data_IF_334124507578
#
_entry.id   IF_334124507578
#
_cell.length_a   1.000
_cell.length_b   1.000
_cell.length_c   1.000
_cell.angle_alpha   90.00
_cell.angle_beta   90.00
_cell.angle_gamma   90.00
#
_symmetry.space_group_name_H-M   'P 1'
#
loop_
_entity.id
_entity.type
_entity.pdbx_description
1 polymer ?
#
# COMPACT_ATOMS: atom_id res chain seq x y z
N UNK A 1 1.12 31.13 22.83
CA UNK A 1 0.89 30.87 20.66
C UNK A 1 2.66 30.67 20.37
N UNK A 2 2.42 29.50 20.29
CA UNK A 2 3.40 28.54 19.77
C UNK A 2 4.13 29.66 18.43
N UNK A 3 4.78 30.63 18.31
CA UNK A 3 5.07 31.65 17.49
C UNK A 3 5.98 30.57 16.20
N UNK A 4 5.34 29.65 15.64
CA UNK A 4 6.23 29.44 13.93
C UNK A 4 6.69 30.58 13.15
N UNK A 5 7.78 30.40 12.90
CA UNK A 5 8.55 31.47 12.18
C UNK A 5 8.00 30.99 10.63
N UNK A 6 7.41 31.86 9.73
CA UNK A 6 6.57 31.94 8.57
C UNK A 6 7.45 31.05 7.59
N UNK A 7 8.42 31.02 7.49
CA UNK A 7 9.66 30.00 6.48
C UNK A 7 9.04 28.89 7.21
N UNK A 8 9.25 27.93 8.43
CA UNK A 8 8.62 26.83 8.77
C UNK A 8 7.37 26.16 8.33
N UNK A 9 6.44 26.98 8.34
CA UNK A 9 5.35 26.71 7.60
C UNK A 9 5.36 26.50 6.34
N UNK A 10 6.19 26.95 5.90
CA UNK A 10 6.24 26.15 3.98
C UNK A 10 7.20 25.21 3.76
N UNK A 11 8.10 25.05 4.77
CA UNK A 11 9.27 23.54 4.53
C UNK A 11 8.02 22.18 5.14
N UNK A 12 7.23 22.85 6.12
CA UNK A 12 5.95 21.29 6.50
C UNK A 12 4.86 20.75 5.47
N UNK A 13 4.40 22.53 5.14
CA UNK A 13 3.37 21.69 3.70
C UNK A 13 4.18 21.46 2.78
N UNK A 14 5.49 21.74 2.18
CA UNK A 14 6.39 21.56 1.31
C UNK A 14 6.44 19.75 1.19
N UNK A 15 6.96 19.51 2.48
CA UNK A 15 7.42 18.15 2.79
C UNK A 15 6.35 17.15 3.21
N UNK A 16 5.55 17.80 3.49
CA UNK A 16 3.74 17.04 3.45
C UNK A 16 3.57 16.90 2.44
N UNK A 17 3.48 17.66 1.20
CA UNK A 17 2.77 17.43 -0.35
C UNK A 17 3.80 16.59 -1.10
N UNK A 18 5.36 16.60 -0.57
CA UNK A 18 5.65 15.91 -1.47
C UNK A 18 5.77 14.30 -0.73
N UNK A 19 6.12 14.00 0.55
CA UNK A 19 5.13 12.44 1.25
C UNK A 19 4.19 12.64 0.60
N UNK A 20 2.87 13.28 0.69
CA UNK A 20 1.75 12.67 0.22
C UNK A 20 1.80 12.22 -1.04
N UNK A 21 2.30 12.96 -2.24
CA UNK A 21 2.68 12.56 -3.60
C UNK A 21 3.24 11.59 -3.46
N UNK A 22 4.80 10.85 -2.48
CA UNK A 22 5.04 9.62 -2.66
C UNK A 22 4.21 8.74 -2.40
N UNK A 23 3.51 8.66 -1.02
CA UNK A 23 2.55 7.55 -0.66
C UNK A 23 1.18 7.11 -1.81
N UNK A 24 0.75 8.32 -3.04
CA UNK A 24 0.25 8.14 -4.23
C UNK A 24 1.04 7.46 -4.95
N UNK A 25 2.14 7.64 -5.07
CA UNK A 25 2.80 6.67 -6.19
C UNK A 25 2.79 5.14 -5.48
N UNK A 26 2.89 5.26 -4.69
CA UNK A 26 3.18 3.27 -3.72
C UNK A 26 1.86 2.72 -3.90
N UNK A 27 0.83 3.68 -3.50
CA UNK A 27 -0.97 2.97 -3.37
C UNK A 27 -1.11 2.62 -5.01
N UNK A 28 -0.59 3.26 -6.44
CA UNK A 28 -0.98 3.06 -7.61
C UNK A 28 0.25 1.97 -7.92
N UNK A 29 1.21 2.01 -7.58
CA UNK A 29 2.36 1.13 -8.19
C UNK A 29 2.21 0.19 -7.66
N UNK A 30 1.65 -0.32 -6.63
CA UNK A 30 1.30 -1.64 -6.02
C UNK A 30 0.49 -2.36 -7.24
N UNK A 31 -0.01 -1.77 -8.13
CA UNK A 31 -0.97 -2.62 -9.36
C UNK A 31 0.34 -3.04 -9.90
N UNK A 32 0.71 -3.87 -10.68
CA UNK A 32 1.84 -4.32 -11.34
C UNK A 32 1.63 -4.06 -13.05
N UNK A 33 0.20 -3.90 -13.67
CA UNK A 33 -0.52 -3.36 -14.53
C UNK A 33 -1.41 -2.66 -14.25
N UNK A 34 -1.28 -1.54 -15.82
CA UNK A 34 -2.37 -0.79 -15.89
C UNK A 34 -3.45 -1.06 -16.36
N UNK A 35 -4.15 -1.34 -15.30
CA UNK A 35 -5.52 -1.54 -15.51
C UNK A 35 -6.56 -0.81 -14.63
N UNK A 36 -7.87 -1.07 -14.93
CA UNK A 36 -9.17 -0.44 -14.01
C UNK A 36 -8.93 -0.62 -12.33
N UNK A 37 -7.78 -1.21 -12.05
CA UNK A 37 -7.51 -1.46 -10.69
C UNK A 37 -6.24 -0.23 -10.34
N UNK A 38 -5.79 -0.30 -11.42
CA UNK A 38 -4.68 1.27 -10.85
C UNK A 38 -5.79 2.75 -10.78
N UNK A 39 -6.66 2.66 -11.84
CA UNK A 39 -7.36 3.79 -11.97
C UNK A 39 -8.34 4.16 -10.62
N UNK A 40 -9.28 2.47 -10.27
CA UNK A 40 -9.57 2.60 -8.88
C UNK A 40 -8.44 2.85 -7.27
N UNK A 41 -7.36 2.52 -7.32
CA UNK A 41 -6.78 2.47 -6.46
C UNK A 41 -6.28 4.33 -6.23
N UNK A 42 -6.38 5.16 -7.31
CA UNK A 42 -6.06 6.85 -6.85
C UNK A 42 -7.34 7.22 -6.39
N UNK A 43 -8.23 7.14 -7.05
CA UNK A 43 -9.95 7.15 -6.44
C UNK A 43 -9.72 7.18 -5.71
N UNK A 44 -9.68 5.62 -5.24
CA UNK A 44 -9.83 5.41 -3.58
C UNK A 44 -9.00 6.28 -2.11
N UNK A 45 -7.82 6.31 -2.92
CA UNK A 45 -6.98 6.91 -2.22
C UNK A 45 -7.42 8.12 -2.31
N UNK A 46 -7.78 9.18 -3.11
CA UNK A 46 -8.06 11.00 -2.89
C UNK A 46 -9.48 10.67 -1.95
N UNK A 47 -10.51 9.62 -1.86
CA UNK A 47 -11.49 10.16 -1.00
C UNK A 47 -11.31 9.50 -0.14
N UNK A 48 -10.41 8.60 0.29
CA UNK A 48 -10.22 8.53 1.26
C UNK A 48 -9.51 9.19 2.39
N UNK A 49 -8.38 10.12 1.73
CA UNK A 49 -7.61 11.63 2.02
C UNK A 49 -8.98 12.67 2.07
N UNK A 50 -9.49 12.61 1.96
CA UNK A 50 -10.91 13.78 1.64
C UNK A 50 -12.04 13.13 2.71
N UNK A 51 -12.08 12.11 3.03
CA UNK A 51 -12.71 11.39 4.14
C UNK A 51 -12.24 11.41 5.66
N UNK A 52 -10.76 11.61 5.86
CA UNK A 52 -10.01 11.34 6.81
C UNK A 52 -9.97 12.89 7.09
N UNK A 53 -9.05 13.73 6.35
CA UNK A 53 -9.39 15.00 6.30
C UNK A 53 -10.12 15.83 6.97
N UNK A 54 -11.32 15.33 6.34
CA UNK A 54 -12.62 16.27 6.85
C UNK A 54 -12.85 15.63 8.61
N UNK A 55 -12.86 14.60 8.90
CA UNK A 55 -13.19 13.92 9.88
C UNK A 55 -12.27 14.68 11.07
N UNK A 56 -10.99 14.65 10.62
CA UNK A 56 -10.33 14.91 11.71
C UNK A 56 -10.15 16.49 11.96
N UNK A 57 -10.80 17.21 10.84
CA UNK A 57 -10.70 18.91 11.07
C UNK A 57 -11.89 19.03 11.86
N UNK A 58 -13.48 18.44 11.70
CA UNK A 58 -14.41 18.31 12.69
C UNK A 58 -14.25 17.72 13.50
N UNK A 59 -13.21 16.91 13.97
CA UNK A 59 -13.37 16.86 15.79
C UNK A 59 -11.96 17.71 16.42
N UNK A 60 -11.24 18.15 15.49
CA UNK A 60 -10.11 19.08 16.11
C UNK A 60 -11.03 20.40 16.24
N UNK A 61 -11.92 20.81 15.54
CA UNK A 61 -12.43 21.94 15.68
C UNK A 61 -13.43 21.99 17.06
N UNK A 62 -14.28 20.98 17.09
CA UNK A 62 -15.06 20.39 18.35
C UNK A 62 -14.17 20.66 19.87
N UNK A 63 -13.01 20.15 19.61
CA UNK A 63 -11.69 19.96 20.21
C UNK A 63 -11.19 21.60 20.96
N UNK A 64 -10.77 21.22 19.84
CA UNK A 64 -9.34 22.40 20.03
C UNK A 64 -10.23 24.32 19.64
N UNK A 65 -11.40 24.36 18.99
CA UNK A 65 -11.68 25.60 17.65
C UNK A 65 -10.50 26.07 17.53
N UNK A 66 -9.87 25.75 17.11
CA UNK A 66 -8.57 26.53 16.62
C UNK A 66 -8.24 25.14 15.88
N UNK A 67 -7.60 25.71 14.25
CA UNK A 67 -6.48 24.72 13.25
C UNK A 67 -5.50 25.53 13.34
N UNK A 68 -4.80 24.23 12.88
CA UNK A 68 -3.39 23.94 12.68
C UNK A 68 -2.67 23.56 11.46
N UNK A 69 -1.78 24.20 10.74
CA UNK A 69 -1.44 23.40 9.74
C UNK A 69 -0.99 21.78 9.86
N UNK A 70 -0.28 21.76 11.06
CA UNK A 70 0.09 20.36 11.41
C UNK A 70 -1.02 19.28 11.35
N UNK A 71 -2.19 20.03 11.76
CA UNK A 71 -3.48 19.24 11.60
C UNK A 71 -3.65 18.44 10.19
N UNK A 72 -4.24 19.72 9.51
CA UNK A 72 -4.50 19.35 7.82
C UNK A 72 -3.56 18.31 7.48
N UNK A 73 -2.10 17.97 8.13
CA UNK A 73 -1.07 17.50 7.38
C UNK A 73 -1.79 16.20 8.24
N UNK A 74 -1.44 16.03 9.34
CA UNK A 74 -2.05 14.61 9.86
C UNK A 74 -3.40 13.89 9.16
N UNK A 75 -4.41 14.60 9.37
CA UNK A 75 -5.72 13.88 8.24
C UNK A 75 -5.27 13.58 7.07
N UNK A 76 -4.55 13.97 6.29
CA UNK A 76 -4.15 13.92 4.83
C UNK A 76 -3.07 12.72 4.70
N UNK A 77 -2.18 12.57 5.55
CA UNK A 77 -1.44 11.12 5.85
C UNK A 77 -2.24 10.05 6.37
N UNK A 78 -2.99 10.34 7.61
CA UNK A 78 -3.87 9.55 8.38
C UNK A 78 -5.00 8.26 7.04
N UNK A 79 -5.25 9.25 6.50
CA UNK A 79 -6.43 9.01 5.12
C UNK A 79 -5.54 8.11 4.36
N UNK A 80 -4.42 8.21 3.87
CA UNK A 80 -3.89 7.74 2.71
C UNK A 80 -2.87 6.64 3.24
N UNK A 81 -2.43 6.67 4.05
CA UNK A 81 -2.16 5.26 5.18
C UNK A 81 -2.82 4.15 5.20
N UNK A 82 -4.29 4.52 5.76
CA UNK A 82 -4.90 3.95 5.82
C UNK A 82 -5.76 2.95 4.89
N UNK A 83 -6.31 4.02 3.94
CA UNK A 83 -6.00 2.90 2.57
C UNK A 83 -4.80 1.86 1.90
N UNK A 84 -3.88 2.40 2.06
CA UNK A 84 -2.79 1.31 1.40
C UNK A 84 -2.65 0.03 1.26
N UNK A 85 -3.24 -0.96 2.56
CA UNK A 85 -3.47 -1.58 2.40
C UNK A 85 -4.66 -2.71 1.55
N UNK A 86 -5.77 -1.74 0.63
CA UNK A 86 -6.82 -2.11 0.27
C UNK A 86 -6.98 -1.15 -1.02
N UNK A 87 -6.24 0.09 -1.34
CA UNK A 87 -6.24 0.73 -2.23
C UNK A 87 -7.00 0.46 -3.86
N UNK A 88 -6.39 -0.79 -4.38
CA UNK A 88 -6.79 -1.04 -5.97
C UNK A 88 -8.07 -1.83 -5.81
N UNK A 89 -8.06 -2.94 -4.50
CA UNK A 89 -8.88 -4.11 -4.23
C UNK A 89 -10.60 -3.50 -4.07
N UNK A 90 -11.04 -2.48 -3.23
CA UNK A 90 -11.98 -1.83 -2.56
C UNK A 90 -12.45 -0.83 -3.61
N UNK A 91 -14.23 -1.25 -3.09
CA UNK A 91 -15.01 -0.65 -3.92
C UNK A 91 -15.09 0.98 -3.64
N UNK A 92 -15.54 2.27 -4.20
CA UNK A 92 -15.28 3.55 -4.27
C UNK A 92 -15.85 3.85 -3.00
N UNK A 93 -17.04 3.49 -2.52
CA UNK A 93 -17.57 4.00 -1.00
C UNK A 93 -16.83 3.13 -0.14
N UNK A 94 -16.37 1.99 0.32
CA UNK A 94 -15.57 1.53 0.80
C UNK A 94 -14.34 2.17 1.19
N UNK A 95 -13.76 3.25 0.45
CA UNK A 95 -12.43 3.79 0.90
C UNK A 95 -13.14 5.35 1.85
N UNK A 96 -14.32 5.88 1.43
CA UNK A 96 -15.08 7.00 2.48
C UNK A 96 -14.81 6.68 3.68
N UNK A 97 -15.46 5.10 4.10
CA UNK A 97 -16.04 4.60 5.67
C UNK A 97 -14.40 4.39 6.02
N UNK A 98 -13.44 4.23 5.25
CA UNK A 98 -11.94 3.55 5.86
C UNK A 98 -11.45 5.12 6.46
N UNK A 99 -11.56 6.05 5.31
CA UNK A 99 -10.70 7.50 5.83
C UNK A 99 -11.58 7.89 6.77
N UNK A 100 -13.03 7.85 7.30
CA UNK A 100 -13.37 8.14 8.58
C UNK A 100 -12.95 6.80 9.41
N UNK A 101 -13.18 5.98 9.58
CA UNK A 101 -12.96 4.88 10.79
C UNK A 101 -11.15 5.09 10.97
N UNK A 102 -10.19 5.26 10.02
CA UNK A 102 -8.87 5.47 10.40
C UNK A 102 -8.45 6.41 11.65
N UNK A 103 -9.48 7.59 11.75
CA UNK A 103 -9.83 8.58 12.31
C UNK A 103 -10.33 8.37 14.12
N UNK A 104 -10.48 7.24 14.02
CA UNK A 104 -11.86 7.27 15.44
C UNK A 104 -10.42 6.96 16.55
N UNK A 105 -9.57 6.09 16.47
CA UNK A 105 -8.43 5.52 17.44
C UNK A 105 -7.64 7.10 17.40
N UNK A 106 -7.30 8.09 16.64
CA UNK A 106 -7.02 9.21 17.16
C UNK A 106 -7.19 9.77 17.82
N UNK A 107 -8.70 9.91 17.89
CA UNK A 107 -9.57 10.91 18.31
C UNK A 107 -9.90 9.85 20.00
N UNK A 108 -9.58 8.71 19.87
CA UNK A 108 -9.88 8.21 21.22
C UNK A 108 -8.77 8.24 22.10
N UNK A 109 -7.41 8.88 21.99
CA UNK A 109 -6.38 9.00 22.60
C UNK A 109 -5.85 10.26 22.57
N UNK A 110 -6.77 11.56 23.06
CA UNK A 110 -6.48 13.18 22.96
C UNK A 110 -5.69 13.43 23.43
N UNK A 111 -4.49 12.72 23.90
CA UNK A 111 -3.74 12.79 24.84
C UNK A 111 -2.23 13.47 24.47
N UNK A 112 -2.12 13.56 22.79
CA UNK A 112 -1.22 14.55 22.60
C UNK A 112 -1.17 15.68 21.75
N UNK A 113 -1.18 16.82 22.37
CA UNK A 113 -2.19 18.18 21.64
C UNK A 113 -0.60 18.31 21.75
N UNK A 114 0.56 18.18 21.67
CA UNK A 114 2.06 18.59 21.42
C UNK A 114 3.22 17.63 20.93
N UNK A 115 3.94 18.04 20.35
CA UNK A 115 5.39 18.02 20.00
C UNK A 115 5.61 16.79 18.71
N UNK A 116 5.69 17.56 17.79
CA UNK A 116 7.24 16.47 16.79
C UNK A 116 8.35 16.31 17.78
N UNK A 117 8.08 15.75 18.69
CA UNK A 117 8.77 14.44 19.25
C UNK A 117 8.92 13.10 19.22
N UNK A 118 7.39 12.69 19.27
CA UNK A 118 7.11 11.36 18.91
C UNK A 118 6.29 11.00 17.50
N UNK A 119 6.92 11.73 16.27
CA UNK A 119 6.78 11.42 15.05
C UNK A 119 8.08 9.90 15.43
N UNK A 120 7.73 8.55 15.50
CA UNK A 120 7.67 7.72 14.76
C UNK A 120 6.99 6.55 15.11
N UNK A 121 5.63 6.89 16.25
CA UNK A 121 5.37 5.43 17.11
C UNK A 121 4.07 5.00 16.07
N UNK A 122 3.37 5.45 15.73
CA UNK A 122 2.49 5.69 14.77
C UNK A 122 2.63 4.97 13.30
N UNK A 123 3.54 5.83 12.89
CA UNK A 123 4.12 5.19 11.22
C UNK A 123 4.86 4.30 11.60
N UNK A 124 5.93 3.54 12.46
CA UNK A 124 6.41 2.57 13.10
C UNK A 124 5.74 1.02 13.41
N UNK A 125 4.58 1.48 13.89
CA UNK A 125 3.96 0.27 14.17
C UNK A 125 2.79 -0.24 12.95
N UNK A 126 2.60 1.04 12.17
CA UNK A 126 1.96 0.54 10.70
C UNK A 126 2.98 0.23 10.31
N UNK A 127 3.87 0.24 9.92
CA UNK A 127 5.10 -0.31 8.79
C UNK A 127 5.03 -1.69 9.55
N UNK A 128 5.78 -1.86 10.92
CA UNK A 128 5.74 -3.83 12.02
C UNK A 128 4.63 -3.94 11.47
N UNK A 129 3.26 -3.05 11.55
CA UNK A 129 2.03 -4.72 10.73
C UNK A 129 2.11 -4.44 9.63
N UNK A 130 2.47 -3.45 8.55
CA UNK A 130 2.46 -4.03 7.60
C UNK A 130 3.42 -4.91 6.39
N UNK A 131 4.64 -4.93 7.68
CA UNK A 131 5.75 -5.89 7.14
C UNK A 131 5.72 -7.22 7.73
N UNK A 132 5.34 -7.36 8.53
CA UNK A 132 4.59 -8.58 9.60
C UNK A 132 3.15 -9.32 8.54
N UNK A 133 2.05 -8.30 8.37
CA UNK A 133 1.23 -8.30 7.49
C UNK A 133 1.57 -9.14 6.07
N UNK A 134 2.56 -8.38 5.70
CA UNK A 134 2.94 -9.72 4.84
C UNK A 134 3.63 -10.97 4.13
N UNK A 135 4.32 -10.89 5.92
CA UNK A 135 4.84 -12.24 6.52
C UNK A 135 4.04 -13.32 7.05
N UNK A 136 2.67 -12.61 7.29
CA UNK A 136 1.40 -13.24 8.39
C UNK A 136 0.37 -13.19 7.31
N UNK A 137 0.60 -13.03 5.88
CA UNK A 137 -0.32 -14.32 4.44
C UNK A 137 0.61 -15.69 4.69
N UNK A 138 -0.21 -15.96 5.58
CA UNK A 138 -0.55 -17.72 5.20
C UNK A 138 -1.19 -17.91 4.13
N UNK A 139 -0.54 -18.04 3.19
CA UNK A 139 -0.61 -18.77 1.50
C UNK A 139 -1.87 -19.46 2.05
N UNK A 140 -2.79 -19.57 1.14
CA UNK A 140 -3.84 -20.47 0.79
C UNK A 140 -5.07 -20.34 1.41
N UNK A 141 -5.59 -19.14 2.02
CA UNK A 141 -7.23 -19.22 2.58
C UNK A 141 -8.34 -18.49 2.40
N UNK A 142 -8.07 -17.22 2.19
CA UNK A 142 -9.12 -16.14 2.16
C UNK A 142 -9.90 -15.19 0.74
N UNK A 143 -9.41 -16.31 -0.38
CA UNK A 143 -9.79 -15.60 -1.53
C UNK A 143 -9.95 -16.81 -2.78
N UNK A 144 -11.26 -17.79 -1.78
CA UNK A 144 -12.07 -18.48 -2.97
C UNK A 144 -13.38 -17.85 -3.35
N UNK A 145 -13.53 -18.23 -4.38
CA UNK A 145 -14.83 -17.80 -5.38
C UNK A 145 -14.61 -16.41 -6.35
N UNK A 146 -13.53 -16.66 -7.12
CA UNK A 146 -14.53 -15.97 -8.53
C UNK A 146 -13.56 -17.02 -9.49
N UNK A 147 -14.30 -18.34 -9.97
CA UNK A 147 -14.27 -18.68 -10.68
C UNK A 147 -15.03 -18.29 -12.23
N UNK A 148 -13.96 -18.11 -13.48
CA UNK A 148 -14.50 -18.04 -14.03
C UNK A 148 -13.57 -18.60 -15.73
N UNK A 149 -14.22 -19.52 -16.06
CA UNK A 149 -13.93 -20.34 -17.26
C UNK A 149 -13.17 -20.21 -17.95
N UNK A 150 -12.08 -21.28 -18.01
CA UNK A 150 -11.98 -22.25 -19.43
C UNK A 150 -11.00 -21.37 -20.52
N UNK A 151 -10.20 -21.84 -20.74
CA UNK A 151 -9.20 -22.64 -22.27
C UNK A 151 -8.16 -20.75 -22.38
N UNK A 152 -7.41 -20.55 -21.84
CA UNK A 152 -6.30 -20.01 -22.06
C UNK A 152 -4.33 -20.72 -22.07
N UNK A 153 -3.76 -20.45 -23.01
CA UNK A 153 -2.35 -21.21 -22.83
C UNK A 153 -1.83 -20.77 -22.11
N UNK A 154 -1.65 -20.00 -21.10
CA UNK A 154 -0.89 -18.90 -20.03
C UNK A 154 -1.00 -20.02 -18.88
N UNK A 155 -2.38 -21.00 -18.33
CA UNK A 155 -2.77 -21.83 -17.05
C UNK A 155 -2.05 -23.25 -16.82
N UNK A 156 -1.43 -23.11 -18.17
CA UNK A 156 -0.29 -24.15 -18.78
C UNK A 156 1.17 -24.33 -18.01
N UNK A 157 1.64 -22.75 -18.42
CA UNK A 157 2.47 -21.98 -18.43
C UNK A 157 2.84 -21.53 -16.88
N UNK A 158 1.41 -21.40 -16.27
CA UNK A 158 1.81 -21.34 -14.73
C UNK A 158 2.16 -23.25 -13.29
N UNK A 159 1.60 -23.86 -14.21
CA UNK A 159 1.65 -24.61 -13.50
C UNK A 159 3.01 -25.05 -13.83
N UNK A 160 3.55 -25.26 -14.83
CA UNK A 160 4.97 -25.74 -15.65
C UNK A 160 5.97 -24.93 -14.55
N UNK A 161 6.00 -23.96 -14.28
CA UNK A 161 6.91 -22.51 -13.17
C UNK A 161 6.87 -23.04 -12.04
N UNK A 162 5.69 -23.21 -11.58
CA UNK A 162 5.77 -23.49 -10.38
C UNK A 162 6.08 -25.17 -9.82
N UNK A 163 6.54 -26.08 -11.02
CA UNK A 163 6.76 -27.54 -10.56
C UNK A 163 8.70 -26.76 -10.68
N UNK A 164 8.87 -26.04 -11.06
CA UNK A 164 10.30 -25.54 -11.94
C UNK A 164 10.51 -25.00 -10.93
N UNK A 165 10.29 -24.18 -9.63
CA UNK A 165 10.47 -23.29 -8.54
C UNK A 165 10.57 -24.76 -7.59
N UNK A 166 9.98 -25.68 -7.02
CA UNK A 166 9.67 -26.86 -6.47
C UNK A 166 10.91 -27.53 -6.47
N UNK A 167 11.54 -27.44 -7.65
CA UNK A 167 12.70 -28.17 -8.62
C UNK A 167 14.33 -27.58 -8.28
N UNK A 168 13.90 -26.14 -8.46
CA UNK A 168 14.93 -24.98 -8.11
C UNK A 168 15.28 -25.17 -6.64
N UNK A 169 14.73 -25.03 -5.64
CA UNK A 169 14.47 -24.66 -4.42
C UNK A 169 15.19 -26.11 -3.73
N UNK A 170 14.81 -27.71 -4.17
CA UNK A 170 15.22 -28.73 -3.88
C UNK A 170 16.59 -28.97 -4.47
N UNK A 171 16.96 -28.64 -5.52
CA UNK A 171 18.04 -29.14 -5.90
C UNK A 171 19.16 -27.81 -5.78
N UNK A 172 18.59 -26.70 -4.82
CA UNK A 172 19.25 -25.65 -4.23
C UNK A 172 19.67 -26.08 -2.75
N UNK A 173 18.79 -26.95 -2.09
CA UNK A 173 19.04 -27.73 -0.57
C UNK A 173 19.94 -28.55 -0.74
N UNK A 174 19.98 -29.36 -2.07
CA UNK A 174 20.71 -30.53 -2.02
C UNK A 174 22.13 -30.24 -2.37
N UNK A 175 22.70 -28.87 -2.97
CA UNK A 175 24.21 -28.07 -3.34
C UNK A 175 24.50 -28.77 -4.88
N UNK A 176 23.57 -29.19 -5.66
CA UNK A 176 23.43 -30.22 -6.93
C UNK A 176 23.69 -29.31 -7.62
N UNK A 177 25.42 -28.69 -8.02
CA UNK A 177 25.58 -27.20 -9.14
C UNK A 177 25.08 -27.44 -10.28
N UNK A 178 25.40 -28.87 -10.75
CA UNK A 178 24.77 -29.00 -12.00
C UNK A 178 23.53 -29.10 -12.59
N UNK A 179 22.55 -29.62 -11.74
CA UNK A 179 21.33 -29.40 -11.51
C UNK A 179 20.46 -28.01 -11.82
N UNK A 180 21.60 -27.09 -11.08
CA UNK A 180 20.62 -25.89 -10.40
C UNK A 180 21.02 -24.66 -11.85
N UNK A 181 22.04 -25.16 -12.77
CA UNK A 181 22.58 -24.13 -13.77
C UNK A 181 21.81 -24.36 -15.08
N UNK A 182 21.19 -26.38 -14.76
CA UNK A 182 20.41 -26.37 -16.05
C UNK A 182 18.64 -26.02 -15.82
N UNK A 183 18.67 -25.83 -14.45
CA UNK A 183 17.43 -25.39 -14.42
C UNK A 183 17.05 -23.78 -14.08
N UNK A 184 18.35 -23.06 -13.89
CA UNK A 184 18.49 -21.25 -13.80
C UNK A 184 18.27 -21.10 -15.04
N UNK A 185 19.21 -21.73 -16.28
CA UNK A 185 18.98 -21.65 -17.75
C UNK A 185 17.42 -21.41 -18.39
N UNK A 186 16.49 -22.73 -17.59
CA UNK A 186 15.29 -23.04 -18.03
C UNK A 186 14.23 -21.89 -17.28
N UNK A 187 14.42 -21.29 -16.21
CA UNK A 187 13.78 -20.21 -15.87
C UNK A 187 13.72 -18.94 -16.28
N UNK A 188 15.31 -18.22 -16.70
CA UNK A 188 15.37 -17.52 -17.51
C UNK A 188 14.83 -17.32 -18.79
N UNK A 189 14.84 -18.80 -19.42
CA UNK A 189 14.39 -18.87 -20.96
C UNK A 189 12.74 -18.43 -20.49
N UNK A 190 12.20 -19.42 -20.02
CA UNK A 190 10.38 -18.34 -19.27
C UNK A 190 10.49 -17.28 -19.14
N UNK A 191 10.94 -16.33 -18.47
CA UNK A 191 10.70 -15.09 -17.83
C UNK A 191 11.20 -13.80 -19.82
N UNK A 192 11.95 -14.64 -20.24
CA UNK A 192 12.32 -14.02 -21.90
C UNK A 192 10.78 -14.22 -22.66
N UNK A 193 10.17 -15.24 -22.66
CA UNK A 193 9.31 -15.32 -23.29
C UNK A 193 7.92 -14.90 -22.45
N UNK A 194 8.02 -14.97 -21.38
CA UNK A 194 6.89 -14.02 -20.85
C UNK A 194 7.25 -12.61 -21.00
N UNK A 195 7.87 -11.74 -21.31
CA UNK A 195 8.63 -10.12 -21.55
C UNK A 195 7.74 -9.96 -23.17
N UNK A 196 8.32 -11.03 -23.65
CA UNK A 196 8.03 -11.01 -25.66
C UNK A 196 6.69 -11.02 -25.52
N UNK A 197 5.81 -11.74 -24.49
CA UNK A 197 4.16 -11.77 -24.71
C UNK A 197 3.21 -10.39 -24.26
N UNK A 198 4.35 -9.74 -23.47
CA UNK A 198 3.67 -8.80 -22.67
C UNK A 198 4.31 -6.99 -23.30
N UNK A 199 4.87 -7.45 -24.23
CA UNK A 199 5.12 -6.09 -25.18
C UNK A 199 5.80 -6.80 -26.76
N UNK A 200 4.24 -6.86 -27.38
CA UNK A 200 4.27 -6.29 -29.07
C UNK A 200 5.28 -5.56 -29.59
N UNK A 201 6.09 -5.81 -30.05
CA UNK A 201 6.83 -4.50 -31.09
C UNK A 201 5.48 -3.71 -32.12
#
# INVERSE_FOLDING_TARGET
MEHMHPTQNVFLIVGGLITSLGWYCVNIGSVHKFNDATIRSFINSHLSVCASLLSWLIVTYMTRKNFKMTDLLQGIMAGLVGVSACAGSVEVWASLIIGVVVEIPTIMEPAQGCMISHIPMVFLEFLEQWQVGLNSSNTNEALGSYDTSDSSPSSILSKEKEVLHKKLFKAVAAGDLQKLDTLIVKQVSFGVQDFDKRTPL
#
